data_IF_498551144790
#
_entry.id   IF_498551144790
#
_cell.length_a   1.000
_cell.length_b   1.000
_cell.length_c   1.000
_cell.angle_alpha   90.00
_cell.angle_beta   90.00
_cell.angle_gamma   90.00
#
_symmetry.space_group_name_H-M   'P 1'
#
loop_
_entity.id
_entity.type
_entity.pdbx_description
1 polymer ?
#
# COMPACT_ATOMS: atom_id res chain seq x y z
N UNK A 1 -3.25 2.54 19.06
CA UNK A 1 -3.19 2.03 20.67
C UNK A 1 -5.25 2.41 21.10
N UNK A 2 -5.42 1.93 21.34
CA UNK A 2 -6.90 2.07 21.91
C UNK A 2 -6.73 3.72 22.91
N UNK A 3 -7.92 4.16 23.31
CA UNK A 3 -8.07 5.24 24.52
C UNK A 3 -8.05 4.47 25.39
N UNK A 4 -7.43 5.19 26.52
CA UNK A 4 -6.96 4.02 28.31
C UNK A 4 -5.88 3.28 28.13
N UNK A 5 -5.16 3.13 27.08
CA UNK A 5 -3.65 2.54 27.16
C UNK A 5 -3.27 2.72 28.65
N UNK A 6 -2.99 1.52 29.25
CA UNK A 6 -2.41 0.64 30.42
C UNK A 6 -4.25 1.27 31.58
N UNK A 7 -5.20 1.34 31.33
CA UNK A 7 -6.06 1.12 32.34
C UNK A 7 -7.13 0.90 30.94
N UNK A 8 -8.65 0.20 31.29
CA UNK A 8 -9.64 -0.52 31.08
C UNK A 8 -10.24 0.73 30.01
N UNK A 9 -10.31 0.35 28.21
CA UNK A 9 -10.79 1.08 27.73
C UNK A 9 -12.79 1.68 28.27
N UNK A 10 -12.86 2.91 28.00
CA UNK A 10 -14.28 3.22 28.36
C UNK A 10 -15.47 2.59 27.31
N UNK A 11 -16.54 2.79 27.74
CA UNK A 11 -17.65 1.97 27.34
C UNK A 11 -18.21 2.93 25.92
N UNK A 12 -18.80 2.09 25.17
CA UNK A 12 -19.42 3.24 24.04
C UNK A 12 -18.84 4.31 22.98
N UNK A 13 -17.29 3.58 22.68
CA UNK A 13 -17.02 4.21 22.04
C UNK A 13 -16.79 3.72 20.50
N UNK A 14 -16.95 4.66 19.26
CA UNK A 14 -16.96 4.11 18.16
C UNK A 14 -15.50 4.70 17.48
N UNK A 15 -14.44 4.18 17.33
CA UNK A 15 -13.23 5.08 16.93
C UNK A 15 -12.93 4.05 15.84
N UNK A 16 -12.25 4.97 14.69
CA UNK A 16 -11.10 4.93 13.70
C UNK A 16 -10.27 5.63 13.66
N UNK A 17 -9.22 4.66 12.59
CA UNK A 17 -7.80 5.15 12.22
C UNK A 17 -7.38 4.56 11.39
N UNK A 18 -7.41 5.61 9.86
CA UNK A 18 -7.35 5.42 8.85
C UNK A 18 -5.53 5.71 8.76
N UNK A 19 -5.10 4.24 7.60
CA UNK A 19 -3.58 4.36 7.51
C UNK A 19 -3.37 4.51 6.13
N UNK A 20 -2.90 5.53 5.77
CA UNK A 20 -2.29 5.54 4.69
C UNK A 20 -0.93 5.78 4.33
N UNK A 21 -0.09 4.54 3.59
CA UNK A 21 1.62 4.44 2.97
C UNK A 21 1.58 5.27 2.19
N UNK A 22 2.89 4.90 1.38
CA UNK A 22 2.87 4.80 -0.02
C UNK A 22 2.43 4.26 -1.12
N UNK A 23 2.34 4.81 -2.31
CA UNK A 23 1.67 4.28 -3.08
C UNK A 23 2.64 2.79 -3.15
N UNK A 24 1.89 1.40 -3.74
CA UNK A 24 2.17 0.28 -4.13
C UNK A 24 3.11 -0.07 -2.54
N UNK A 25 2.87 0.19 -1.93
CA UNK A 25 3.12 -0.51 -0.37
C UNK A 25 2.14 -1.39 -0.04
N UNK A 26 1.98 -2.38 0.56
CA UNK A 26 1.12 -3.34 1.36
C UNK A 26 1.61 -3.02 2.64
N UNK A 27 0.10 -2.92 3.62
CA UNK A 27 0.68 -2.62 4.74
C UNK A 27 0.74 -3.99 5.91
N UNK A 28 1.38 -4.12 6.45
CA UNK A 28 1.21 -5.62 7.57
C UNK A 28 0.96 -4.76 8.79
N UNK A 29 -0.10 -5.48 9.66
CA UNK A 29 -0.74 -5.14 10.91
C UNK A 29 0.03 -6.83 12.05
N UNK A 30 0.13 -6.27 12.67
CA UNK A 30 0.64 -7.21 14.02
C UNK A 30 -0.11 -6.55 15.72
N UNK A 31 -0.90 -7.56 16.31
CA UNK A 31 -1.47 -7.05 17.64
C UNK A 31 -0.21 -7.06 18.46
N UNK A 32 0.30 -6.34 18.96
CA UNK A 32 1.00 -6.57 20.33
C UNK A 32 0.36 -6.79 21.59
N UNK A 33 -0.76 -6.08 21.62
CA UNK A 33 -1.84 -6.48 22.88
C UNK A 33 -2.94 -6.68 22.31
N UNK A 34 -3.92 -7.56 22.55
CA UNK A 34 -5.08 -7.28 22.23
C UNK A 34 -6.14 -8.24 23.68
N UNK A 35 -6.94 -7.84 24.52
CA UNK A 35 -8.30 -7.76 25.24
C UNK A 35 -9.11 -6.83 25.24
N UNK A 36 -10.08 -7.47 24.20
CA UNK A 36 -10.82 -6.76 23.89
C UNK A 36 -12.49 -7.54 24.55
N UNK A 37 -13.54 -6.90 25.50
CA UNK A 37 -14.26 -8.04 25.54
C UNK A 37 -15.57 -8.41 24.55
N UNK A 38 -15.42 -9.79 24.50
CA UNK A 38 -16.41 -10.12 23.98
C UNK A 38 -16.97 -11.65 24.22
N UNK A 39 -18.13 -12.33 24.52
CA UNK A 39 -18.46 -13.91 24.96
C UNK A 39 -18.46 -14.40 23.70
N UNK A 40 -18.69 -14.21 22.90
CA UNK A 40 -19.17 -15.17 21.58
C UNK A 40 -18.02 -15.04 20.69
N UNK A 41 -17.72 -16.20 19.34
CA UNK A 41 -16.05 -15.71 18.97
C UNK A 41 -16.91 -15.18 17.59
N UNK A 42 -17.84 -14.52 17.53
CA UNK A 42 -18.27 -13.61 16.56
C UNK A 42 -17.93 -12.13 16.68
N UNK A 43 -17.49 -11.76 17.94
CA UNK A 43 -17.42 -10.37 18.52
C UNK A 43 -18.42 -9.18 18.18
N UNK A 44 -19.20 -9.92 18.93
CA UNK A 44 -20.73 -9.20 18.72
C UNK A 44 -20.76 -8.02 19.58
N UNK A 45 -20.16 -7.87 20.48
CA UNK A 45 -20.33 -7.17 21.77
C UNK A 45 -18.90 -6.25 21.62
N UNK A 46 -18.12 -6.02 22.10
CA UNK A 46 -16.41 -5.49 21.57
C UNK A 46 -15.93 -6.07 20.58
N UNK A 47 -15.08 -5.30 19.61
CA UNK A 47 -14.23 -5.58 18.49
C UNK A 47 -13.48 -4.56 18.09
N UNK A 48 -12.61 -5.21 17.39
CA UNK A 48 -11.27 -4.53 16.26
C UNK A 48 -11.58 -4.61 14.95
N UNK A 49 -11.88 -4.36 13.99
CA UNK A 49 -12.05 -4.64 12.68
C UNK A 49 -11.28 -4.05 11.73
N UNK A 50 -10.56 -4.90 11.02
CA UNK A 50 -9.49 -3.99 10.17
C UNK A 50 -9.99 -4.60 8.35
N UNK A 51 -10.15 -3.23 8.10
CA UNK A 51 -10.52 -2.83 6.58
C UNK A 51 -9.90 -2.83 5.68
N UNK A 52 -9.25 -3.44 4.78
CA UNK A 52 -8.75 -3.37 3.68
C UNK A 52 -9.30 -2.04 2.58
N UNK A 53 -8.88 -1.28 2.31
CA UNK A 53 -9.73 -0.08 2.01
C UNK A 53 -9.40 0.03 0.35
N UNK A 54 -8.55 -0.32 -0.06
CA UNK A 54 -8.25 -0.50 -1.70
C UNK A 54 -9.34 -1.76 -1.95
N UNK A 55 -9.40 -2.89 -1.08
CA UNK A 55 -9.89 -3.49 -2.24
C UNK A 55 -11.28 -3.85 -1.43
N UNK A 56 -12.02 -2.96 -0.25
CA UNK A 56 -13.26 -2.82 0.78
C UNK A 56 -13.55 -3.90 1.31
N UNK A 57 -12.60 -4.48 1.33
CA UNK A 57 -12.88 -6.14 2.60
C UNK A 57 -12.53 -5.87 3.43
N UNK A 58 -13.36 -6.60 4.63
CA UNK A 58 -12.79 -6.64 5.81
C UNK A 58 -11.77 -8.42 5.52
N UNK A 59 -10.16 -7.51 6.24
CA UNK A 59 -9.33 -8.26 6.25
C UNK A 59 -9.60 -9.09 7.89
N UNK A 60 -10.44 -8.70 8.71
CA UNK A 60 -10.91 -9.84 10.41
C UNK A 60 -11.51 -8.93 11.41
N UNK A 61 -11.94 -9.50 12.03
CA UNK A 61 -12.83 -8.99 13.34
C UNK A 61 -12.17 -9.72 14.65
N UNK A 62 -11.84 -8.70 15.09
CA UNK A 62 -10.88 -9.54 16.28
C UNK A 62 -11.56 -8.92 18.01
N UNK A 63 -11.09 -10.02 19.05
CA UNK A 63 -11.42 -9.29 20.24
C UNK A 63 -11.29 -10.99 20.96
N UNK A 64 -11.13 -10.66 22.42
CA UNK A 64 -10.71 -11.42 23.74
C UNK A 64 -9.76 -11.27 23.41
N UNK A 65 -8.74 -12.37 23.81
CA UNK A 65 -7.43 -11.99 23.89
C UNK A 65 -6.86 -13.33 22.81
N UNK A 66 -7.74 -13.23 21.42
CA UNK A 66 -7.49 -14.22 19.96
C UNK A 66 -7.14 -13.10 19.26
N UNK A 67 -5.63 -13.27 19.20
CA UNK A 67 -4.79 -12.77 18.05
C UNK A 67 -5.44 -13.65 16.80
N UNK A 68 -4.89 -12.84 15.93
CA UNK A 68 -4.60 -13.83 14.64
C UNK A 68 -3.16 -14.26 14.32
N UNK A 69 -3.39 -15.60 13.80
CA UNK A 69 -1.62 -16.21 13.93
C UNK A 69 -0.73 -15.55 13.22
N UNK A 70 -0.88 -14.87 12.53
CA UNK A 70 0.14 -13.96 11.48
C UNK A 70 -0.23 -12.58 11.63
N UNK A 71 0.32 -11.94 10.45
CA UNK A 71 0.31 -10.34 10.42
C UNK A 71 -1.26 -10.43 9.42
N UNK A 72 -2.16 -9.20 9.99
CA UNK A 72 -3.03 -8.79 8.77
C UNK A 72 -2.60 -8.06 7.55
N UNK A 73 -2.90 -8.28 6.50
CA UNK A 73 -2.49 -7.76 5.40
C UNK A 73 -3.27 -7.35 4.17
N UNK A 74 -3.20 -5.66 4.21
CA UNK A 74 -3.96 -5.49 3.00
C UNK A 74 -3.34 -5.71 1.60
N UNK A 75 -4.81 -5.42 0.76
CA UNK A 75 -3.93 -5.54 -0.30
C UNK A 75 -2.88 -4.52 -1.19
N UNK A 76 -3.13 -3.36 -0.87
CA UNK A 76 -2.16 -2.10 -0.76
C UNK A 76 -2.20 -0.96 -0.01
N UNK A 77 -1.95 0.24 -0.15
CA UNK A 77 -1.56 1.58 0.58
C UNK A 77 -2.58 1.79 1.53
N UNK A 78 -3.90 1.48 1.92
CA UNK A 78 -4.96 1.88 2.73
C UNK A 78 -5.21 1.04 3.44
N UNK A 79 -5.73 0.87 4.91
CA UNK A 79 -5.98 0.13 5.70
C UNK A 79 -7.03 0.99 6.77
N UNK A 80 -8.06 0.97 7.10
CA UNK A 80 -8.84 1.07 8.34
C UNK A 80 -8.60 0.72 9.48
N UNK A 81 -8.67 0.71 10.47
CA UNK A 81 -8.66 0.01 11.94
C UNK A 81 -10.18 0.49 12.48
N UNK A 82 -11.23 -0.04 12.54
CA UNK A 82 -12.53 0.48 13.48
C UNK A 82 -12.78 -0.19 14.91
N UNK A 83 -12.54 0.29 16.24
CA UNK A 83 -12.71 -0.11 17.35
C UNK A 83 -14.27 0.03 18.05
N UNK A 84 -14.55 -0.58 18.60
CA UNK A 84 -16.49 -0.51 18.69
C UNK A 84 -16.12 -1.25 20.45
N UNK A 85 -16.78 -0.35 21.16
CA UNK A 85 -17.16 -0.96 22.38
C UNK A 85 -18.78 -0.48 22.85
N UNK A 86 -19.50 -1.82 23.38
CA UNK A 86 -20.55 -1.41 24.01
C UNK A 86 -20.68 -0.51 25.37
N UNK A 87 -22.06 -0.99 25.93
CA UNK A 87 -22.45 -0.48 27.54
C UNK A 87 -21.68 -1.01 28.65
N UNK A 88 -21.05 -2.99 28.55
CA UNK A 88 -20.89 -3.76 29.36
C UNK A 88 -19.55 -4.37 29.14
N UNK A 89 -19.03 -4.07 30.08
CA UNK A 89 -17.76 -4.60 30.36
C UNK A 89 -16.30 -4.37 29.40
N UNK A 90 -15.34 -3.83 30.36
CA UNK A 90 -14.56 -3.25 29.52
C UNK A 90 -13.12 -4.32 29.83
N UNK A 91 -11.82 -4.65 28.73
CA UNK A 91 -10.60 -4.85 28.76
C UNK A 91 -10.04 -4.02 28.92
N UNK A 92 -8.26 -4.38 28.86
CA UNK A 92 -7.34 -3.72 28.78
C UNK A 92 -7.43 -2.93 27.35
N UNK A 93 -7.94 -3.32 25.91
CA UNK A 93 -7.97 -2.51 24.73
C UNK A 93 -6.80 -3.21 23.88
N UNK A 94 -6.24 -2.81 22.84
CA UNK A 94 -5.03 -3.49 22.03
C UNK A 94 -4.08 -2.16 22.21
N UNK A 95 -2.93 -3.13 21.75
CA UNK A 95 -1.92 -2.24 20.78
C UNK A 95 -1.23 -3.18 19.76
N UNK A 96 -1.07 -2.51 18.46
CA UNK A 96 -1.23 -2.87 17.08
C UNK A 96 -0.02 -1.58 16.80
N UNK A 97 1.29 -2.89 16.08
CA UNK A 97 2.37 -2.03 15.15
C UNK A 97 1.91 -2.79 14.04
N UNK A 98 2.08 -1.19 13.06
CA UNK A 98 1.91 -1.44 11.56
C UNK A 98 3.12 -1.02 11.07
N UNK A 99 3.86 -1.65 9.82
CA UNK A 99 4.74 -2.17 8.57
C UNK A 99 4.55 -1.97 7.51
N UNK A 100 5.22 -0.69 6.16
CA UNK A 100 4.40 -0.98 5.22
C UNK A 100 6.00 -1.67 4.52
N UNK A 101 5.30 -2.40 3.33
CA UNK A 101 6.73 -2.76 2.58
C UNK A 101 6.14 -2.75 1.04
N UNK A 102 7.20 -2.17 -0.05
CA UNK A 102 6.84 -2.19 -1.32
C UNK A 102 5.97 -3.25 -2.01
N UNK A 103 5.52 -3.13 -2.83
CA UNK A 103 5.00 -4.68 -3.64
C UNK A 103 5.87 -4.27 -4.37
N UNK A 104 6.83 -4.98 -4.68
CA UNK A 104 8.09 -5.82 -5.84
C UNK A 104 7.11 -6.46 -6.24
N UNK A 105 6.16 -6.48 -7.79
CA UNK A 105 6.30 -7.92 -8.25
C UNK A 105 7.00 -8.85 -8.12
N UNK A 106 7.04 -9.75 -8.96
CA UNK A 106 8.16 -11.01 -9.14
C UNK A 106 9.08 -10.45 -10.07
N UNK A 107 9.53 -8.96 -10.16
CA UNK A 107 10.46 -8.42 -11.06
C UNK A 107 11.97 -8.78 -11.13
N UNK A 108 12.29 -10.31 -10.34
CA UNK A 108 13.61 -10.09 -10.27
C UNK A 108 13.63 -12.05 -10.51
N UNK A 109 13.03 -12.63 -11.17
CA UNK A 109 12.89 -13.93 -11.65
C UNK A 109 12.14 -14.04 -13.17
N UNK A 110 12.28 -13.48 -14.10
CA UNK A 110 12.74 -13.13 -15.02
C UNK A 110 13.99 -13.41 -15.80
N UNK A 111 14.56 -14.99 -15.47
CA UNK A 111 15.47 -15.13 -16.26
C UNK A 111 15.99 -15.17 -17.73
N UNK A 112 15.78 -13.22 -18.32
CA UNK A 112 16.14 -13.20 -19.04
C UNK A 112 17.30 -12.35 -19.25
N UNK A 113 18.94 -12.77 -20.28
CA UNK A 113 19.66 -12.09 -19.79
C UNK A 113 19.89 -10.84 -20.95
N UNK A 114 18.85 -10.22 -20.68
CA UNK A 114 18.14 -9.15 -21.59
C UNK A 114 18.65 -7.76 -20.63
N UNK A 115 19.66 -7.02 -20.65
CA UNK A 115 20.10 -5.71 -20.36
C UNK A 115 19.82 -4.76 -20.92
N UNK A 116 19.76 -3.45 -20.80
CA UNK A 116 19.39 -2.36 -21.27
C UNK A 116 20.59 -1.58 -21.10
N UNK A 117 20.24 -0.51 -21.91
CA UNK A 117 21.54 0.67 -21.75
C UNK A 117 21.63 1.32 -20.52
N UNK A 118 22.43 2.04 -20.09
CA UNK A 118 22.22 2.83 -18.96
C UNK A 118 21.24 3.97 -18.60
N UNK A 119 20.75 3.69 -16.87
CA UNK A 119 19.56 4.89 -17.19
C UNK A 119 18.09 4.19 -17.32
N UNK A 120 18.26 3.30 -18.00
CA UNK A 120 16.74 1.84 -18.59
C UNK A 120 16.88 0.86 -17.40
N UNK A 121 15.38 0.12 -16.81
CA UNK A 121 15.51 -0.27 -15.97
C UNK A 121 14.62 -1.43 -16.90
N UNK A 122 14.57 -3.23 -16.84
CA UNK A 122 14.72 -4.09 -17.19
C UNK A 122 12.57 -4.42 -16.73
N UNK A 123 12.13 -4.81 -17.33
CA UNK A 123 10.77 -5.35 -16.58
C UNK A 123 10.41 -6.23 -18.11
N UNK A 124 10.08 -7.51 -17.75
CA UNK A 124 9.62 -8.19 -18.87
C UNK A 124 10.41 -8.59 -20.48
N UNK A 125 11.84 -8.44 -20.73
CA UNK A 125 12.33 -8.40 -21.30
C UNK A 125 12.07 -7.07 -22.29
N UNK A 126 11.65 -6.09 -21.82
CA UNK A 126 11.56 -4.55 -22.38
C UNK A 126 12.29 -3.63 -21.46
N UNK A 127 12.29 -2.24 -22.41
CA UNK A 127 13.26 -1.24 -21.10
C UNK A 127 12.80 0.00 -20.93
N UNK A 128 12.61 0.60 -20.07
CA UNK A 128 11.65 1.65 -19.56
C UNK A 128 12.36 2.31 -18.82
N UNK A 129 12.35 3.90 -19.73
CA UNK A 129 12.18 4.94 -18.73
C UNK A 129 12.02 6.15 -18.50
N UNK A 130 11.57 6.45 -16.99
CA UNK A 130 11.13 7.68 -16.80
C UNK A 130 12.26 8.98 -17.19
N UNK A 131 11.11 9.83 -17.98
CA UNK A 131 11.60 11.30 -18.06
C UNK A 131 10.44 12.08 -17.77
N UNK A 132 11.21 12.98 -16.90
CA UNK A 132 10.46 13.93 -16.19
C UNK A 132 11.24 15.08 -16.56
N UNK A 133 9.87 16.41 -17.34
CA UNK A 133 10.40 17.24 -17.59
C UNK A 133 9.46 18.65 -16.53
N UNK A 134 10.15 19.62 -16.16
CA UNK A 134 9.73 20.91 -15.35
C UNK A 134 8.67 21.35 -16.61
N UNK A 135 8.83 21.22 -17.60
CA UNK A 135 7.60 21.38 -18.74
C UNK A 135 7.00 20.65 -19.16
N UNK A 136 5.07 21.23 -19.42
CA UNK A 136 4.47 19.95 -19.90
C UNK A 136 4.47 19.74 -21.09
N UNK A 137 4.86 18.75 -22.01
CA UNK A 137 5.47 18.07 -23.74
C UNK A 137 3.99 17.47 -23.69
N UNK A 138 3.97 17.90 -24.98
CA UNK A 138 2.86 16.67 -26.00
C UNK A 138 3.12 15.75 -26.51
N UNK A 139 1.84 14.95 -26.11
CA UNK A 139 2.38 13.70 -26.96
C UNK A 139 3.11 13.40 -27.93
N UNK A 140 3.04 14.41 -28.87
CA UNK A 140 4.12 13.79 -30.05
C UNK A 140 5.51 14.56 -30.02
N UNK A 141 5.70 15.30 -29.42
CA UNK A 141 7.07 15.92 -28.69
C UNK A 141 7.45 14.72 -27.46
N UNK A 142 6.98 14.05 -26.82
CA UNK A 142 7.25 12.90 -25.79
C UNK A 142 7.61 11.72 -26.78
N UNK A 143 6.89 11.48 -27.96
CA UNK A 143 7.22 10.45 -28.86
C UNK A 143 8.38 10.62 -29.10
N UNK A 144 8.87 12.19 -29.68
CA UNK A 144 10.07 12.10 -30.32
C UNK A 144 11.08 12.08 -29.45
N UNK A 145 10.89 12.18 -28.19
CA UNK A 145 12.14 11.47 -27.32
C UNK A 145 12.48 10.88 -26.68
N UNK A 146 11.25 9.50 -27.02
CA UNK A 146 11.42 7.94 -26.88
C UNK A 146 11.84 7.61 -28.29
N UNK A 147 11.63 8.34 -29.79
CA UNK A 147 12.16 7.63 -30.71
C UNK A 147 13.84 7.87 -30.51
N UNK A 148 14.58 8.52 -29.70
CA UNK A 148 15.58 9.35 -30.14
C UNK A 148 16.47 7.56 -29.73
N UNK A 149 15.98 6.92 -28.94
CA UNK A 149 16.23 5.72 -29.23
C UNK A 149 15.57 4.48 -30.38
N UNK A 150 16.24 3.93 -30.92
CA UNK A 150 15.82 3.27 -32.46
C UNK A 150 14.70 2.31 -32.42
N UNK A 151 14.07 2.03 -31.28
CA UNK A 151 13.28 0.74 -30.72
C UNK A 151 12.39 1.76 -30.04
N UNK A 152 12.15 2.61 -29.50
CA UNK A 152 11.60 3.36 -27.93
C UNK A 152 10.45 4.06 -28.95
N UNK A 153 9.50 3.78 -27.81
CA UNK A 153 8.41 4.48 -27.86
C UNK A 153 7.70 5.18 -26.73
N UNK A 154 6.68 5.44 -26.81
CA UNK A 154 6.04 5.77 -25.38
C UNK A 154 4.85 4.73 -25.33
N UNK A 155 4.94 4.35 -23.65
CA UNK A 155 4.61 3.26 -22.62
C UNK A 155 2.87 2.76 -23.52
N UNK A 156 3.05 1.71 -23.78
CA UNK A 156 1.52 0.91 -23.46
C UNK A 156 1.47 0.07 -22.49
N UNK A 157 0.61 0.44 -21.53
CA UNK A 157 0.36 -0.62 -20.25
C UNK A 157 -0.36 -1.49 -20.63
N UNK A 158 -0.17 -3.61 -21.03
CA UNK A 158 -0.24 -4.27 -21.38
C UNK A 158 -1.16 -5.15 -20.01
N UNK A 159 -0.32 -5.05 -18.78
CA UNK A 159 -0.99 -5.66 -17.47
C UNK A 159 -0.91 -5.27 -16.69
N UNK A 160 -1.25 -5.97 -15.18
CA UNK A 160 -1.24 -5.09 -13.80
C UNK A 160 0.15 -5.15 -13.61
N UNK A 161 1.04 -5.84 -13.68
CA UNK A 161 2.01 -5.88 -13.66
C UNK A 161 3.01 -5.04 -14.00
N UNK A 162 3.32 -4.51 -15.27
CA UNK A 162 3.75 -3.72 -15.79
C UNK A 162 3.06 -2.55 -15.47
N UNK A 163 1.62 -2.60 -15.51
CA UNK A 163 1.26 -1.04 -14.82
C UNK A 163 2.14 -0.46 -12.90
N UNK A 164 2.16 -2.02 -12.87
CA UNK A 164 2.79 -1.79 -11.03
C UNK A 164 4.03 -1.43 -10.93
N UNK A 165 4.73 -2.12 -12.36
CA UNK A 165 6.53 -1.63 -12.34
C UNK A 165 6.31 -0.32 -12.68
N UNK A 166 5.92 0.29 -13.45
CA UNK A 166 5.87 1.82 -13.60
C UNK A 166 5.22 2.35 -12.96
N UNK A 167 4.75 2.00 -11.79
CA UNK A 167 4.35 3.12 -10.81
C UNK A 167 5.69 2.68 -9.81
N UNK A 168 6.04 1.69 -9.61
CA UNK A 168 7.21 1.43 -8.70
C UNK A 168 8.60 2.44 -8.99
N UNK A 169 8.42 2.40 -10.07
CA UNK A 169 9.55 3.83 -10.65
C UNK A 169 9.43 5.10 -10.48
N UNK A 170 8.18 5.23 -10.20
CA UNK A 170 7.69 6.54 -10.30
C UNK A 170 7.44 6.84 -8.51
N UNK A 171 7.20 6.11 -7.98
CA UNK A 171 7.27 6.08 -6.43
C UNK A 171 8.97 5.73 -5.78
N UNK A 172 9.89 5.26 -6.25
CA UNK A 172 11.56 5.07 -6.11
C UNK A 172 11.92 6.84 -6.44
N UNK A 173 11.41 7.38 -7.32
CA UNK A 173 11.77 8.70 -7.49
C UNK A 173 10.84 10.19 -6.61
N UNK A 174 9.65 9.17 -5.76
CA UNK A 174 9.41 9.87 -4.84
C UNK A 174 9.94 10.72 -3.30
N UNK A 175 11.09 9.90 -3.46
CA UNK A 175 11.85 10.06 -2.64
C UNK A 175 12.76 11.62 -2.57
N UNK A 176 12.65 12.31 -3.62
CA UNK A 176 13.08 13.23 -4.06
C UNK A 176 12.38 14.60 -3.79
N UNK A 177 11.22 14.43 -4.39
CA UNK A 177 10.26 15.63 -4.50
C UNK A 177 8.57 15.58 -4.02
N UNK A 178 8.33 15.68 -2.62
CA UNK A 178 6.86 16.00 -2.29
C UNK A 178 6.75 17.02 -2.89
N UNK A 179 5.23 16.99 -3.34
CA UNK A 179 4.03 18.42 -3.87
C UNK A 179 4.27 18.59 -5.07
N UNK A 180 5.27 18.63 -5.96
CA UNK A 180 5.14 18.78 -7.60
C UNK A 180 4.22 18.21 -8.28
N UNK A 181 3.05 18.40 -8.55
CA UNK A 181 2.11 17.86 -9.76
C UNK A 181 3.08 18.04 -10.70
N UNK A 182 3.74 17.63 -11.55
CA UNK A 182 4.40 17.94 -12.86
C UNK A 182 3.78 17.63 -14.03
N UNK A 183 3.02 18.51 -14.81
CA UNK A 183 2.86 18.23 -16.48
C UNK A 183 3.76 17.74 -17.11
N UNK A 184 3.60 16.77 -17.91
CA UNK A 184 4.80 16.41 -18.66
C UNK A 184 5.52 15.47 -18.08
N UNK A 185 5.46 14.33 -17.36
CA UNK A 185 5.92 13.28 -17.10
C UNK A 185 5.26 11.50 -18.52
N UNK A 186 6.41 11.43 -19.19
CA UNK A 186 6.13 10.29 -20.09
C UNK A 186 6.89 9.19 -19.87
N UNK A 187 6.86 8.11 -20.18
CA UNK A 187 7.65 6.95 -19.66
C UNK A 187 7.94 6.37 -22.13
N UNK A 188 9.41 5.59 -21.78
CA UNK A 188 9.43 5.20 -23.01
C UNK A 188 10.11 3.51 -22.89
N UNK A 189 9.23 2.87 -23.81
CA UNK A 189 9.61 1.41 -23.91
C UNK A 189 10.42 1.50 -25.01
#
# INVERSE_FOLDING_TARGET
>A
MSPGYFDSYPSNLDLSWDIATKPWTQISLHFVELDVKSLEEGCNEDYVIIMDMSSQRSLGRFCDQKKPSGLVVSSLNRMEIRFHSDSIRSGDGFLAEYSSYILIPDMINSTSNHTCSDGWDVFHGSCYRLFINSEASTWNEAELVCQENPKGHLVSIRDQDEMVFLHYMISSQWEVTETETYIGKYWCT
#
